data_IF_071583278810
#
_entry.id   IF_071583278810
#
_cell.length_a   1.000
_cell.length_b   1.000
_cell.length_c   1.000
_cell.angle_alpha   90.00
_cell.angle_beta   90.00
_cell.angle_gamma   90.00
#
_symmetry.space_group_name_H-M   'P 1'
#
loop_
_entity.id
_entity.type
_entity.pdbx_description
1 polymer ?
#
# COMPACT_ATOMS: atom_id res chain seq x y z
N UNK A 1 -40.01 30.73 32.38
CA UNK A 1 -38.55 29.97 31.44
C UNK A 1 -38.26 30.07 30.03
N UNK A 2 -37.02 31.17 29.78
CA UNK A 2 -36.94 31.87 28.83
C UNK A 2 -36.43 31.03 27.81
N UNK A 3 -37.10 30.27 26.51
CA UNK A 3 -37.11 29.71 25.87
C UNK A 3 -35.65 30.30 24.13
N UNK A 4 -35.80 32.20 24.50
CA UNK A 4 -34.57 32.55 23.30
C UNK A 4 -33.33 32.63 24.21
N UNK A 5 -33.27 32.32 25.10
CA UNK A 5 -31.50 31.96 25.50
C UNK A 5 -30.91 30.75 24.81
N UNK A 6 -31.97 29.73 24.82
CA UNK A 6 -31.33 28.41 24.05
C UNK A 6 -31.14 28.31 22.35
N UNK A 7 -31.56 29.55 21.76
CA UNK A 7 -31.18 29.39 20.02
C UNK A 7 -30.22 30.11 19.81
N UNK A 8 -29.69 30.93 20.60
CA UNK A 8 -28.17 31.09 20.03
C UNK A 8 -27.35 30.19 20.36
N UNK A 9 -27.40 29.00 20.92
CA UNK A 9 -26.63 27.71 20.91
C UNK A 9 -26.57 27.26 19.50
N UNK A 10 -27.61 26.85 18.91
CA UNK A 10 -28.17 25.83 18.35
C UNK A 10 -27.40 26.04 17.10
N UNK A 11 -27.11 27.84 16.39
CA UNK A 11 -26.58 27.49 15.15
C UNK A 11 -25.28 27.67 15.63
N UNK A 12 -24.37 27.91 16.89
CA UNK A 12 -23.13 27.73 17.19
C UNK A 12 -22.31 26.48 16.81
N UNK A 13 -23.14 25.25 17.58
CA UNK A 13 -23.46 24.21 17.41
C UNK A 13 -22.98 23.48 15.94
N UNK A 14 -24.44 24.17 15.09
CA UNK A 14 -24.49 23.57 13.56
C UNK A 14 -22.73 24.08 12.85
N UNK A 15 -22.51 25.19 13.05
CA UNK A 15 -21.38 25.57 12.55
C UNK A 15 -20.26 25.25 12.52
N UNK A 16 -20.22 24.62 14.05
CA UNK A 16 -19.09 23.60 14.95
C UNK A 16 -18.95 22.24 14.07
N UNK A 17 -20.28 21.60 13.74
CA UNK A 17 -20.29 20.43 13.60
C UNK A 17 -19.83 20.13 11.65
N UNK A 18 -20.01 21.79 10.77
CA UNK A 18 -19.81 21.95 9.80
C UNK A 18 -18.65 22.07 9.09
N UNK A 19 -17.45 23.07 10.10
CA UNK A 19 -16.32 22.90 10.19
C UNK A 19 -15.30 21.15 10.80
N UNK A 20 -16.04 20.98 11.80
CA UNK A 20 -15.30 19.47 12.35
C UNK A 20 -15.80 18.28 11.22
N UNK A 21 -16.86 18.30 10.43
CA UNK A 21 -17.30 17.78 9.47
C UNK A 21 -16.24 17.83 7.98
N UNK A 22 -15.68 19.14 8.08
CA UNK A 22 -14.77 19.41 6.82
C UNK A 22 -13.74 18.90 7.36
N UNK A 23 -13.22 19.24 8.62
CA UNK A 23 -11.63 18.32 8.87
C UNK A 23 -11.52 16.82 8.89
N UNK A 24 -12.72 16.32 9.46
CA UNK A 24 -12.99 14.81 9.02
C UNK A 24 -13.04 14.27 7.80
N UNK A 25 -13.46 15.05 6.95
CA UNK A 25 -14.22 14.90 5.79
C UNK A 25 -12.51 14.86 4.69
N UNK A 26 -12.04 15.98 4.96
CA UNK A 26 -10.65 16.07 4.75
C UNK A 26 -9.38 14.62 4.95
N UNK A 27 -9.56 15.05 6.28
CA UNK A 27 -8.44 13.76 6.67
C UNK A 27 -8.87 12.56 6.02
N UNK A 28 -9.84 12.50 5.95
CA UNK A 28 -10.68 11.01 5.48
C UNK A 28 -9.98 11.02 4.00
N UNK A 29 -10.26 11.86 2.92
CA UNK A 29 -9.52 11.99 1.91
C UNK A 29 -7.92 11.77 1.61
N UNK A 30 -7.50 12.36 2.20
CA UNK A 30 -5.83 12.13 2.60
C UNK A 30 -5.84 10.51 3.10
N UNK A 31 -6.13 10.40 3.75
CA UNK A 31 -6.15 8.82 4.23
C UNK A 31 -6.26 7.59 3.18
N UNK A 32 -7.09 7.51 2.31
CA UNK A 32 -8.00 7.13 1.51
C UNK A 32 -7.53 7.40 0.03
N UNK A 33 -6.83 8.55 -0.17
CA UNK A 33 -5.99 8.94 -1.37
C UNK A 33 -4.99 7.55 -2.03
N UNK A 34 -4.35 7.19 -1.31
CA UNK A 34 -3.24 5.80 -1.66
C UNK A 34 -3.86 4.80 -2.19
N UNK A 35 -5.27 4.60 -1.37
CA UNK A 35 -5.65 3.43 -1.49
C UNK A 35 -6.70 3.03 -2.65
N UNK A 36 -7.39 4.55 -2.83
CA UNK A 36 -8.45 4.57 -4.35
C UNK A 36 -7.06 4.22 -5.39
N UNK A 37 -5.94 5.37 -5.42
CA UNK A 37 -5.40 5.30 -6.67
C UNK A 37 -4.54 4.30 -6.59
N UNK A 38 -4.33 2.82 -5.59
CA UNK A 38 -3.81 1.64 -6.04
C UNK A 38 -4.88 0.91 -6.56
N UNK A 39 -6.54 0.83 -5.99
CA UNK A 39 -7.89 0.44 -6.42
C UNK A 39 -7.73 0.80 -8.15
N UNK A 40 -7.59 1.77 -8.57
CA UNK A 40 -7.63 2.28 -9.69
C UNK A 40 -6.70 1.64 -10.82
N UNK A 41 -5.20 1.47 -10.37
CA UNK A 41 -4.61 1.63 -10.62
C UNK A 41 -4.38 -0.28 -11.60
N UNK A 42 -4.64 -0.70 -10.20
CA UNK A 42 -4.39 -2.37 -10.02
C UNK A 42 -5.62 -2.65 -11.11
N UNK A 43 -6.65 -2.24 -11.24
CA UNK A 43 -7.94 -2.63 -11.89
C UNK A 43 -7.66 -2.24 -13.43
N UNK A 44 -7.03 -1.39 -13.57
CA UNK A 44 -6.80 -0.46 -15.06
C UNK A 44 -6.04 -1.66 -16.10
N UNK A 45 -6.42 -2.22 -17.11
CA UNK A 45 -6.13 -2.84 -18.20
C UNK A 45 -4.67 -2.71 -18.90
N UNK A 46 -4.69 -1.14 -19.15
CA UNK A 46 -3.87 -0.14 -19.36
C UNK A 46 -2.44 -0.38 -18.82
N UNK A 47 -1.34 -0.40 -19.33
CA UNK A 47 -0.56 0.28 -19.17
C UNK A 47 -0.08 0.76 -17.98
N UNK A 48 0.33 1.04 -16.54
CA UNK A 48 -0.06 1.97 -15.16
C UNK A 48 0.67 3.33 -16.05
N UNK A 49 0.26 4.49 -15.93
CA UNK A 49 1.20 5.54 -16.01
C UNK A 49 2.48 6.00 -15.15
N UNK A 50 3.82 5.99 -15.43
CA UNK A 50 4.78 5.77 -14.49
C UNK A 50 4.75 7.05 -13.71
N UNK A 51 4.25 8.33 -14.04
CA UNK A 51 4.63 8.99 -12.88
C UNK A 51 3.25 8.85 -11.50
N UNK A 52 2.42 8.59 -12.39
CA UNK A 52 1.32 7.69 -10.92
C UNK A 52 1.15 6.45 -10.20
N UNK A 53 2.12 5.67 -10.67
CA UNK A 53 3.17 4.45 -10.35
C UNK A 53 4.03 5.24 -9.17
N UNK A 54 4.76 5.60 -9.78
CA UNK A 54 5.58 6.24 -8.51
C UNK A 54 5.56 7.52 -7.28
N UNK A 55 4.30 8.18 -7.66
CA UNK A 55 3.73 8.87 -6.83
C UNK A 55 2.80 7.96 -5.70
N UNK A 56 2.50 6.60 -5.99
CA UNK A 56 1.41 5.59 -4.98
C UNK A 56 2.87 4.64 -4.27
N UNK A 57 3.83 4.22 -4.87
CA UNK A 57 5.04 3.73 -4.45
C UNK A 57 5.69 4.50 -3.39
N UNK A 58 6.07 5.93 -3.33
CA UNK A 58 6.68 7.18 -2.42
C UNK A 58 5.45 7.42 -1.73
N UNK A 59 4.49 7.40 -1.46
CA UNK A 59 3.31 7.38 -1.04
C UNK A 59 3.22 6.60 0.09
N UNK A 60 3.42 4.94 -0.23
CA UNK A 60 3.19 3.82 0.40
C UNK A 60 4.70 3.23 0.90
N UNK A 61 5.68 3.50 0.47
CA UNK A 61 6.93 3.15 0.91
C UNK A 61 7.49 4.15 2.23
N UNK A 62 6.70 5.21 2.59
CA UNK A 62 6.81 5.73 3.76
C UNK A 62 6.47 5.61 5.08
N UNK A 63 5.39 4.21 5.07
CA UNK A 63 5.01 3.44 6.21
C UNK A 63 5.29 2.22 5.93
N UNK A 64 5.59 1.54 7.21
CA UNK A 64 6.29 0.22 7.59
C UNK A 64 4.85 -0.59 7.15
N UNK A 65 4.97 -1.32 6.54
CA UNK A 65 3.49 -2.60 6.41
C UNK A 65 3.54 -3.22 7.47
N UNK A 66 1.86 -2.99 8.02
CA UNK A 66 1.84 -4.51 8.58
C UNK A 66 1.33 -6.05 8.17
N UNK A 67 1.10 -7.27 8.94
CA UNK A 67 0.48 -8.29 8.40
C UNK A 67 -0.85 -8.00 7.49
N UNK A 68 -1.71 -6.92 8.01
CA UNK A 68 -2.91 -6.84 7.18
C UNK A 68 -2.76 -5.77 6.25
N UNK A 69 -1.62 -4.75 5.86
CA UNK A 69 -0.96 -4.55 4.26
C UNK A 69 -1.04 -5.05 3.55
N UNK A 70 -0.18 -6.12 3.91
CA UNK A 70 0.63 -7.25 2.74
C UNK A 70 -0.17 -7.18 1.31
N UNK A 71 -0.99 -7.69 1.67
CA UNK A 71 -2.29 -7.40 0.09
C UNK A 71 -1.83 -6.04 -0.60
N UNK A 72 -2.22 -4.75 0.01
CA UNK A 72 -2.40 -3.89 -0.51
C UNK A 72 -1.14 -3.62 -1.29
N UNK A 73 0.59 -4.25 -0.64
CA UNK A 73 2.12 -4.05 -1.17
C UNK A 73 1.89 -4.79 -2.29
N UNK A 74 1.67 -6.32 -1.89
CA UNK A 74 1.43 -7.14 -3.28
C UNK A 74 0.35 -6.87 -4.29
N UNK A 75 0.08 -5.78 -4.26
CA UNK A 75 -0.89 -5.21 -5.33
C UNK A 75 0.06 -4.42 -5.86
N UNK A 76 0.78 -3.14 -5.28
CA UNK A 76 1.97 -2.43 -5.82
C UNK A 76 2.93 -2.85 -6.59
N UNK A 77 3.02 -4.08 -5.76
CA UNK A 77 4.49 -5.08 -6.22
C UNK A 77 3.69 -5.06 -7.97
N UNK A 78 2.47 -5.99 -8.11
CA UNK A 78 1.82 -6.24 -9.02
C UNK A 78 2.15 -5.14 -10.57
N UNK A 79 2.06 -3.80 -10.00
CA UNK A 79 1.55 -2.25 -10.48
C UNK A 79 3.01 -2.64 -11.14
N UNK A 80 3.79 -2.38 -10.09
CA UNK A 80 5.41 -1.60 -10.39
C UNK A 80 5.95 -3.10 -11.37
N UNK A 81 5.44 -3.99 -11.03
CA UNK A 81 6.02 -5.20 -11.96
C UNK A 81 5.49 -5.17 -13.68
N UNK A 82 4.22 -4.53 -13.70
CA UNK A 82 3.51 -3.99 -14.89
C UNK A 82 4.06 -2.86 -15.38
N UNK A 83 4.65 -2.20 -14.69
CA UNK A 83 5.08 -0.77 -15.25
C UNK A 83 6.49 -0.63 -15.36
N UNK A 84 7.25 -1.98 -15.76
CA UNK A 84 8.68 -2.65 -15.64
C UNK A 84 9.58 -1.42 -14.56
N UNK A 85 9.18 -1.13 -13.37
CA UNK A 85 9.46 -0.80 -12.25
C UNK A 85 9.89 -1.72 -11.42
N UNK A 86 10.67 -2.76 -12.03
CA UNK A 86 11.35 -3.91 -11.06
C UNK A 86 12.06 -4.30 -9.56
N UNK A 87 12.67 -2.80 -10.40
CA UNK A 87 13.53 -2.81 -8.78
C UNK A 87 12.97 -2.17 -7.29
N UNK A 88 11.75 -1.68 -8.00
CA UNK A 88 11.21 -0.92 -7.34
C UNK A 88 9.96 -1.58 -6.45
N UNK A 89 9.46 -2.96 -7.43
CA UNK A 89 8.57 -4.22 -7.01
C UNK A 89 9.48 -4.82 -6.07
N UNK A 90 11.14 -5.28 -6.24
CA UNK A 90 11.82 -5.70 -5.47
C UNK A 90 11.92 -5.28 -4.31
N UNK A 91 12.35 -3.99 -3.45
CA UNK A 91 11.98 -3.29 -2.98
C UNK A 91 10.36 -3.15 -1.93
N UNK A 92 9.73 -3.27 -2.33
CA UNK A 92 8.23 -3.47 -2.08
C UNK A 92 8.36 -5.18 -1.50
N UNK A 93 8.60 -6.11 -2.26
CA UNK A 93 8.71 -7.72 -2.04
C UNK A 93 9.25 -7.76 -1.13
N UNK A 94 11.07 -7.04 -0.87
CA UNK A 94 11.68 -7.17 0.38
C UNK A 94 11.31 -6.94 1.57
N UNK A 95 10.23 -5.88 1.50
CA UNK A 95 9.71 -5.62 3.06
C UNK A 95 8.31 -6.10 3.31
N UNK A 96 7.47 -6.46 2.23
CA UNK A 96 6.52 -7.15 3.40
C UNK A 96 7.25 -9.02 3.19
N UNK A 97 7.82 -9.17 2.90
CA UNK A 97 8.21 -10.50 2.82
C UNK A 97 9.06 -10.56 4.83
N UNK A 98 9.33 -9.42 5.32
CA UNK A 98 9.13 -9.55 6.64
C UNK A 98 8.43 -9.28 7.72
N UNK A 99 7.38 -8.63 6.94
CA UNK A 99 6.60 -8.80 7.94
C UNK A 99 5.78 -10.17 7.67
N UNK A 100 5.73 -11.13 7.07
CA UNK A 100 5.00 -12.53 6.61
C UNK A 100 6.42 -13.08 5.75
N UNK A 101 7.40 -13.96 6.85
CA UNK A 101 8.33 -14.50 6.24
C UNK A 101 8.00 -16.10 6.26
N UNK A 102 6.77 -16.16 6.24
CA UNK A 102 6.36 -17.43 6.01
C UNK A 102 5.56 -17.85 4.61
N UNK A 103 5.65 -16.64 4.03
CA UNK A 103 4.65 -16.62 2.70
C UNK A 103 5.62 -17.09 1.96
N UNK A 104 4.82 -18.20 1.50
CA UNK A 104 6.17 -19.08 0.57
C UNK A 104 5.96 -18.52 -0.82
N UNK A 105 4.79 -17.64 -1.18
CA UNK A 105 4.36 -17.10 -2.69
C UNK A 105 4.80 -15.78 -2.73
N UNK A 106 5.17 -14.89 -1.55
CA UNK A 106 6.24 -13.69 -2.05
C UNK A 106 7.61 -14.30 -2.08
N UNK A 107 7.77 -15.20 -1.41
CA UNK A 107 9.12 -15.01 -1.04
C UNK A 107 9.68 -15.57 -2.72
N UNK A 108 8.68 -16.70 -3.25
CA UNK A 108 9.04 -17.13 -4.93
C UNK A 108 9.25 -15.97 -5.40
N UNK A 109 7.67 -14.88 -5.25
CA UNK A 109 8.05 -14.08 -6.00
C UNK A 109 9.18 -13.35 -6.31
N UNK A 110 9.94 -13.21 -5.17
CA UNK A 110 10.91 -12.28 -4.73
C UNK A 110 11.84 -12.73 -5.12
N UNK A 111 12.24 -13.60 -4.70
CA UNK A 111 13.24 -14.97 -5.95
C UNK A 111 13.22 -14.69 -7.18
N UNK A 112 12.23 -15.05 -7.93
CA UNK A 112 12.07 -14.89 -9.76
C UNK A 112 12.78 -13.76 -9.98
N UNK A 113 12.23 -12.36 -9.21
CA UNK A 113 12.48 -11.21 -9.30
C UNK A 113 13.76 -10.42 -9.22
N UNK A 114 14.44 -11.00 -8.26
CA UNK A 114 16.32 -10.92 -8.18
C UNK A 114 16.51 -12.02 -9.10
N UNK A 115 16.25 -12.99 -9.77
CA UNK A 115 16.98 -14.00 -10.40
C UNK A 115 16.78 -13.41 -12.12
N UNK A 116 15.79 -12.60 -12.25
CA UNK A 116 15.60 -12.29 -13.85
C UNK A 116 16.33 -10.47 -13.67
N UNK A 117 16.69 -10.12 -12.41
CA UNK A 117 17.55 -8.73 -12.30
C UNK A 117 19.08 -9.34 -12.56
N UNK A 118 19.35 -10.76 -12.70
CA UNK A 118 20.99 -11.15 -12.57
C UNK A 118 21.37 -11.08 -11.62
N UNK A 119 20.71 -11.08 -9.94
CA UNK A 119 21.09 -10.87 -8.75
C UNK A 119 20.99 -12.56 -8.39
N UNK A 120 21.98 -12.87 -8.49
CA UNK A 120 21.34 -14.73 -8.47
C UNK A 120 21.67 -14.95 -7.26
N UNK A 121 23.34 -14.38 -6.32
CA UNK A 121 23.84 -15.18 -5.42
C UNK A 121 22.57 -14.49 -4.18
N UNK A 122 21.64 -13.26 -4.44
CA UNK A 122 20.55 -13.00 -3.75
C UNK A 122 19.26 -13.84 -3.96
N UNK A 123 18.72 -14.00 -4.96
CA UNK A 123 18.21 -14.94 -5.28
C UNK A 123 17.92 -16.64 -4.57
N UNK A 124 19.59 -17.00 -4.57
CA UNK A 124 19.74 -18.09 -4.23
C UNK A 124 19.58 -18.45 -2.51
N UNK A 125 19.94 -17.24 -1.83
CA UNK A 125 19.37 -17.41 -0.41
C UNK A 125 17.65 -17.87 -0.23
N UNK A 126 16.77 -17.02 -1.26
CA UNK A 126 15.64 -17.46 -0.86
C UNK A 126 14.83 -18.54 -1.83
N UNK A 127 15.23 -19.66 -2.78
CA UNK A 127 15.22 -20.65 -3.05
C UNK A 127 15.86 -21.05 -2.12
N UNK A 128 16.82 -21.57 -1.36
CA UNK A 128 17.14 -22.45 -0.55
C UNK A 128 16.32 -22.30 0.40
N UNK A 129 15.92 -21.46 1.00
CA UNK A 129 14.68 -21.21 2.36
C UNK A 129 13.56 -21.77 1.85
N UNK A 130 13.09 -22.01 0.60
CA UNK A 130 11.67 -22.35 -0.56
C UNK A 130 11.96 -23.68 -0.38
N UNK A 131 13.37 -24.28 -0.97
CA UNK A 131 13.59 -25.72 -1.05
C UNK A 131 13.41 -26.14 0.61
N UNK A 132 14.20 -25.61 1.66
CA UNK A 132 14.06 -26.66 2.91
C UNK A 132 13.21 -27.01 3.60
N UNK A 133 12.15 -26.18 3.52
CA UNK A 133 10.68 -26.62 3.75
C UNK A 133 10.08 -27.36 3.44
N UNK A 134 10.25 -27.72 2.03
CA UNK A 134 9.08 -29.30 1.30
C UNK A 134 9.80 -30.21 1.96
N UNK A 135 10.85 -30.50 2.87
CA UNK A 135 11.25 -31.93 2.86
C UNK A 135 10.87 -32.41 4.44
N UNK A 136 9.88 -31.63 4.85
CA UNK A 136 9.56 -32.51 6.26
C UNK A 136 7.72 -32.57 5.72
#
# INVERSE_FOLDING_TARGET
MNSTKLIRSKWFIAIFFFFYFGILWGFFQWVYKSEILLRSLYKSNAPPDSERVMMLYNSMMKKVPGRQDVNAYYRLGKILTKAEKRREAIKVLDKIIKTTPENRSIRLWLAIELYNQQRYREAEKHFVILLRNKTG
#
